data_IF_140443978127
#
_entry.id   IF_140443978127
#
_cell.length_a   1.000
_cell.length_b   1.000
_cell.length_c   1.000
_cell.angle_alpha   90.00
_cell.angle_beta   90.00
_cell.angle_gamma   90.00
#
_symmetry.space_group_name_H-M   'P 1'
#
loop_
_entity.id
_entity.type
_entity.pdbx_description
1 polymer ?
#
# COMPACT_ATOMS: atom_id res chain seq x y z
N UNK A 1 19.71 -26.26 -39.07
CA UNK A 1 19.88 -24.80 -38.96
C UNK A 1 18.60 -24.07 -37.57
N UNK A 2 17.86 -24.90 -37.65
CA UNK A 2 16.25 -24.41 -36.66
C UNK A 2 17.00 -24.76 -34.98
N UNK A 3 17.42 -25.99 -34.72
CA UNK A 3 17.61 -26.33 -33.76
C UNK A 3 19.32 -25.36 -33.42
N UNK A 4 19.68 -25.08 -33.77
CA UNK A 4 20.73 -24.07 -33.25
C UNK A 4 20.64 -22.68 -32.96
N UNK A 5 19.60 -22.52 -33.31
CA UNK A 5 18.72 -20.95 -33.17
C UNK A 5 18.48 -20.87 -31.85
N UNK A 6 17.77 -21.85 -31.72
CA UNK A 6 16.42 -22.03 -30.30
C UNK A 6 17.52 -22.26 -28.94
N UNK A 7 18.98 -22.64 -29.32
CA UNK A 7 20.07 -23.03 -28.21
C UNK A 7 21.21 -21.39 -27.89
N UNK A 8 20.83 -21.26 -29.42
CA UNK A 8 21.89 -19.92 -29.01
C UNK A 8 20.95 -18.52 -28.05
N UNK A 9 19.23 -18.81 -28.47
CA UNK A 9 18.59 -17.72 -27.30
C UNK A 9 18.77 -17.84 -25.94
N UNK A 10 18.49 -19.40 -25.19
CA UNK A 10 18.36 -19.68 -24.31
C UNK A 10 19.75 -19.80 -23.43
N UNK A 11 21.15 -19.24 -24.03
CA UNK A 11 22.30 -19.47 -23.44
C UNK A 11 22.51 -17.60 -23.30
N UNK A 12 21.95 -16.83 -24.36
CA UNK A 12 22.08 -15.38 -24.14
C UNK A 12 21.14 -14.89 -22.91
N UNK A 13 19.91 -15.45 -22.62
CA UNK A 13 18.88 -15.22 -21.80
C UNK A 13 19.83 -15.66 -20.31
N UNK A 14 20.93 -16.44 -20.11
CA UNK A 14 21.00 -17.37 -19.64
C UNK A 14 22.83 -15.92 -18.81
N UNK A 15 23.33 -15.43 -18.81
CA UNK A 15 24.61 -14.51 -19.36
C UNK A 15 23.68 -13.04 -19.10
N UNK A 16 22.56 -13.03 -18.88
CA UNK A 16 21.96 -11.40 -18.39
C UNK A 16 22.03 -11.45 -16.51
N UNK A 17 22.60 -12.14 -15.79
CA UNK A 17 22.18 -12.51 -14.63
C UNK A 17 23.77 -11.24 -14.04
N UNK A 18 23.52 -10.03 -14.58
CA UNK A 18 23.90 -9.25 -13.35
C UNK A 18 23.47 -9.12 -12.21
N UNK A 19 23.98 -9.13 -11.14
CA UNK A 19 23.59 -9.32 -9.88
C UNK A 19 22.83 -8.31 -9.69
N UNK A 20 21.30 -7.86 -9.98
CA UNK A 20 20.36 -6.89 -9.67
C UNK A 20 19.78 -6.81 -8.33
N UNK A 21 20.48 -6.27 -7.19
CA UNK A 21 20.94 -6.25 -6.23
C UNK A 21 19.18 -6.22 -5.77
N UNK A 22 18.90 -7.29 -5.16
CA UNK A 22 17.54 -7.64 -5.05
C UNK A 22 17.71 -7.68 -3.15
N UNK A 23 16.84 -6.47 -2.47
CA UNK A 23 17.14 -5.84 -1.14
C UNK A 23 15.71 -6.83 -0.67
N UNK A 24 14.84 -7.47 0.33
CA UNK A 24 14.41 -7.79 0.61
C UNK A 24 14.11 -7.62 2.78
N UNK A 25 13.19 -6.81 2.70
CA UNK A 25 12.53 -6.07 4.67
C UNK A 25 11.61 -6.24 4.41
N UNK A 26 11.46 -6.13 6.53
CA UNK A 26 10.18 -5.95 7.17
C UNK A 26 9.59 -4.31 6.54
N UNK A 27 8.52 -4.27 6.29
CA UNK A 27 8.41 -2.68 6.30
C UNK A 27 7.44 -2.49 7.55
N UNK A 28 7.33 -1.35 8.00
CA UNK A 28 6.05 -0.68 8.87
C UNK A 28 5.94 0.70 8.67
N UNK A 29 5.00 1.16 9.06
CA UNK A 29 4.75 2.13 9.22
C UNK A 29 3.22 2.78 9.57
N UNK A 30 3.06 3.94 9.37
CA UNK A 30 1.39 4.47 10.01
C UNK A 30 0.82 5.25 8.79
N UNK A 31 -0.27 4.98 8.65
CA UNK A 31 -1.15 5.37 7.71
C UNK A 31 -2.52 6.63 8.24
N UNK A 32 -2.61 7.36 7.81
CA UNK A 32 -3.55 8.12 7.58
C UNK A 32 -4.50 8.42 6.64
N UNK A 33 -5.79 8.18 6.77
CA UNK A 33 -7.01 8.11 6.11
C UNK A 33 -8.14 8.83 6.75
N UNK A 34 -8.81 9.31 5.64
CA UNK A 34 -10.15 9.98 5.51
C UNK A 34 -10.88 9.27 4.21
N UNK A 35 -12.04 8.96 4.50
CA UNK A 35 -13.02 8.36 3.85
C UNK A 35 -14.10 9.52 3.68
N UNK A 36 -14.70 9.88 1.77
CA UNK A 36 -16.04 10.44 1.75
C UNK A 36 -16.39 9.11 1.20
N UNK A 37 -17.28 9.56 1.61
CA UNK A 37 -19.04 8.67 1.21
C UNK A 37 -19.88 9.43 0.44
N UNK A 38 -20.33 9.27 -1.19
CA UNK A 38 -20.79 9.92 -1.76
C UNK A 38 -20.91 11.33 -2.64
N UNK A 39 -20.47 12.34 -2.06
CA UNK A 39 -19.97 13.58 -2.44
C UNK A 39 -18.00 13.91 -2.43
N UNK A 40 -18.04 14.49 -3.47
CA UNK A 40 -16.67 15.03 -3.38
C UNK A 40 -16.65 16.51 -3.26
N UNK A 41 -16.23 16.60 -1.90
CA UNK A 41 -15.78 17.61 -1.26
C UNK A 41 -16.75 18.20 -0.17
N UNK A 42 -17.90 17.10 0.36
CA UNK A 42 -18.75 17.18 1.44
C UNK A 42 -18.01 17.20 2.52
N UNK A 43 -17.96 17.26 3.85
CA UNK A 43 -17.63 16.94 4.68
C UNK A 43 -16.28 15.76 5.06
N UNK A 44 -14.91 16.17 4.60
CA UNK A 44 -13.94 15.80 5.01
C UNK A 44 -14.09 15.35 6.05
N UNK A 45 -14.11 14.00 6.38
CA UNK A 45 -14.75 12.92 7.75
C UNK A 45 -12.90 12.90 8.14
N UNK A 46 -13.21 13.31 9.74
CA UNK A 46 -11.31 13.26 10.45
C UNK A 46 -10.87 12.41 10.34
N UNK A 47 -9.67 12.54 10.38
CA UNK A 47 -8.28 12.45 9.75
C UNK A 47 -8.59 10.81 10.91
N UNK A 48 -8.36 9.21 11.01
CA UNK A 48 -7.69 8.51 11.94
C UNK A 48 -6.21 7.41 11.51
N UNK A 49 -5.52 7.63 12.05
CA UNK A 49 -4.79 6.93 12.18
C UNK A 49 -4.84 5.30 12.23
N UNK A 50 -3.74 4.58 11.01
CA UNK A 50 -3.12 3.39 11.31
C UNK A 50 -2.48 2.93 11.10
N UNK A 51 -1.95 1.44 11.11
CA UNK A 51 -0.57 1.35 10.74
C UNK A 51 -0.92 0.12 9.16
N UNK A 52 0.70 -0.24 9.09
CA UNK A 52 0.80 -1.25 7.98
C UNK A 52 1.83 -1.55 8.69
N UNK A 53 1.79 -3.24 8.17
CA UNK A 53 2.79 -3.89 8.56
C UNK A 53 3.01 -4.89 7.52
N UNK A 54 4.25 -5.72 6.63
CA UNK A 54 4.30 -6.48 6.23
C UNK A 54 5.89 -6.97 5.44
N UNK A 55 6.07 -7.05 4.23
CA UNK A 55 7.59 -7.31 3.72
C UNK A 55 7.57 -6.80 1.99
N UNK A 56 8.61 -5.93 1.65
CA UNK A 56 9.02 -5.26 0.66
C UNK A 56 10.45 -5.63 0.20
N UNK A 57 10.30 -5.85 -0.97
CA UNK A 57 10.79 -5.74 -2.26
C UNK A 57 11.50 -4.95 -3.00
N UNK A 58 12.58 -4.93 -2.97
CA UNK A 58 13.24 -3.76 -3.88
C UNK A 58 14.02 -4.18 -4.60
N UNK A 59 14.20 -4.17 -6.07
CA UNK A 59 14.72 -4.89 -7.13
C UNK A 59 15.41 -3.79 -8.01
N UNK A 60 16.48 -3.59 -8.23
CA UNK A 60 17.31 -3.05 -8.98
C UNK A 60 17.24 -2.94 -10.35
N UNK A 61 17.01 -2.14 -11.34
CA UNK A 61 16.32 -2.02 -13.12
C UNK A 61 17.92 -1.16 -13.73
N UNK A 62 18.54 -0.61 -12.73
CA UNK A 62 19.64 0.24 -13.23
C UNK A 62 20.68 1.23 -12.41
N UNK A 63 20.51 2.32 -12.72
CA UNK A 63 20.74 3.19 -11.22
C UNK A 63 20.19 4.30 -10.91
N UNK A 64 18.94 4.29 -11.41
CA UNK A 64 17.55 5.19 -11.40
C UNK A 64 16.50 4.71 -10.84
N UNK A 65 16.34 3.29 -12.02
CA UNK A 65 15.31 2.49 -11.56
C UNK A 65 15.22 1.73 -10.73
N UNK A 66 13.90 1.27 -9.93
CA UNK A 66 13.47 0.40 -8.60
C UNK A 66 12.55 -0.75 -9.32
N UNK A 67 12.07 -1.95 -8.81
CA UNK A 67 10.82 -2.33 -8.93
C UNK A 67 10.79 -2.66 -8.02
N UNK A 68 9.90 -1.60 -6.67
CA UNK A 68 9.23 -2.37 -5.34
C UNK A 68 7.98 -2.92 -5.55
N UNK A 69 8.33 -4.16 -4.69
CA UNK A 69 7.27 -5.14 -5.01
C UNK A 69 7.04 -4.85 -2.90
N UNK A 70 5.60 -4.85 -2.63
CA UNK A 70 4.87 -5.08 -1.16
C UNK A 70 4.18 -5.75 -1.03
N UNK A 71 4.12 -6.53 0.30
CA UNK A 71 2.81 -7.03 0.38
C UNK A 71 3.13 -7.00 2.51
N UNK A 72 1.76 -6.06 2.68
CA UNK A 72 1.50 -5.27 3.39
C UNK A 72 -0.01 -5.61 4.01
N UNK A 73 -0.17 -5.87 5.39
CA UNK A 73 -1.38 -6.18 6.22
C UNK A 73 -1.38 -4.73 6.27
N UNK A 74 -2.96 -4.15 6.05
CA UNK A 74 -2.86 -2.49 6.38
C UNK A 74 -4.32 -2.29 6.91
N UNK A 75 -3.64 -1.05 8.34
CA UNK A 75 -5.26 -0.94 9.05
C UNK A 75 -5.67 0.65 8.24
N UNK A 76 -6.98 0.41 7.55
CA UNK A 76 -7.50 1.73 7.06
C UNK A 76 -8.17 2.46 8.01
N UNK A 77 -8.90 3.85 8.81
CA UNK A 77 -9.54 4.09 9.66
C UNK A 77 -10.11 5.55 8.92
N UNK A 78 -11.58 5.32 9.24
CA UNK A 78 -12.33 7.04 9.82
C UNK A 78 -12.95 7.15 10.19
N UNK A 79 -12.79 8.72 10.64
CA UNK A 79 -14.00 8.62 11.86
C UNK A 79 -15.11 10.21 11.49
N UNK A 80 -16.54 9.50 11.78
CA UNK A 80 -17.45 10.49 11.37
C UNK A 80 -17.54 11.39 12.42
N UNK A 81 -18.41 12.19 12.62
CA UNK A 81 -18.74 12.97 13.46
C UNK A 81 -20.49 13.80 13.25
N UNK A 82 -20.81 13.40 13.57
CA UNK A 82 -22.58 14.51 13.74
C UNK A 82 -22.86 15.06 14.43
N UNK A 83 -22.65 16.47 14.38
CA UNK A 83 -22.85 17.64 15.68
C UNK A 83 -24.29 17.26 15.65
N UNK A 84 -24.88 17.40 15.09
CA UNK A 84 -26.75 17.06 14.85
C UNK A 84 -26.82 16.21 16.07
N UNK A 85 -26.55 14.84 16.05
CA UNK A 85 -26.79 13.92 16.66
C UNK A 85 -25.71 13.53 17.70
N UNK A 86 -24.66 14.33 18.19
CA UNK A 86 -23.68 14.11 19.06
C UNK A 86 -23.32 12.80 18.63
N UNK A 87 -23.31 12.17 17.55
CA UNK A 87 -22.65 10.88 17.15
C UNK A 87 -21.53 10.79 16.68
N UNK A 88 -20.65 9.97 17.16
CA UNK A 88 -19.18 9.69 16.77
C UNK A 88 -19.02 8.39 15.83
N UNK A 89 -18.81 7.89 14.84
CA UNK A 89 -18.48 6.88 14.46
C UNK A 89 -17.25 6.85 14.14
N UNK A 90 -16.68 5.42 14.34
CA UNK A 90 -15.08 5.20 14.29
C UNK A 90 -15.52 3.88 13.00
N UNK A 91 -14.83 4.18 12.06
CA UNK A 91 -14.69 2.97 10.78
C UNK A 91 -13.67 2.68 10.97
N UNK A 92 -12.70 1.27 11.15
CA UNK A 92 -11.96 0.93 10.90
C UNK A 92 -11.77 -0.62 10.19
N UNK A 93 -10.81 -0.32 9.21
CA UNK A 93 -11.09 -1.86 7.77
C UNK A 93 -9.60 -2.08 7.30
N UNK A 94 -8.92 -4.01 7.59
CA UNK A 94 -8.31 -3.92 7.47
C UNK A 94 -8.22 -4.40 5.75
N UNK A 95 -7.19 -4.83 5.59
CA UNK A 95 -6.81 -5.18 4.25
C UNK A 95 -5.60 -5.61 4.08
N UNK A 96 -5.23 -6.68 3.12
CA UNK A 96 -4.37 -7.42 2.45
C UNK A 96 -3.85 -6.44 1.19
N UNK A 97 -2.56 -5.92 1.03
CA UNK A 97 -2.43 -5.56 -0.02
C UNK A 97 -1.22 -5.90 -0.41
N UNK A 98 -1.17 -5.60 -1.74
CA UNK A 98 -0.12 -5.93 -2.47
C UNK A 98 0.62 -4.81 -3.76
N UNK A 99 1.90 -4.20 -3.57
CA UNK A 99 1.89 -3.52 -4.21
C UNK A 99 2.63 -3.62 -5.25
N UNK A 100 3.11 -3.18 -6.61
CA UNK A 100 4.27 -3.40 -7.55
C UNK A 100 4.65 -2.23 -8.16
N UNK A 101 5.29 -1.31 -7.36
CA UNK A 101 5.75 0.10 -7.69
C UNK A 101 6.69 0.03 -8.47
N UNK A 102 6.89 0.98 -9.71
CA UNK A 102 8.33 1.57 -10.04
C UNK A 102 8.50 2.79 -9.03
N UNK A 103 9.79 2.33 -8.56
CA UNK A 103 10.38 3.29 -7.68
C UNK A 103 11.60 4.10 -8.69
N UNK A 104 11.74 5.46 -8.95
CA UNK A 104 12.33 6.35 -9.68
C UNK A 104 13.27 7.40 -9.11
N UNK A 105 14.59 7.09 -9.16
CA UNK A 105 15.54 8.38 -8.05
C UNK A 105 15.44 9.60 -8.76
N UNK A 106 15.08 10.42 -8.06
CA UNK A 106 15.05 11.89 -8.15
C UNK A 106 16.55 12.96 -8.53
N UNK A 107 16.86 12.10 -7.76
CA UNK A 107 18.60 12.82 -6.95
C UNK A 107 19.81 11.99 -7.84
N UNK A 108 19.71 10.74 -8.23
CA UNK A 108 20.49 10.50 -9.14
C UNK A 108 21.63 9.38 -8.82
N UNK A 109 21.88 9.54 -7.39
CA UNK A 109 23.05 9.15 -6.21
C UNK A 109 22.47 7.80 -5.72
N UNK A 110 21.05 7.02 -5.85
CA UNK A 110 20.08 6.02 -5.01
C UNK A 110 20.03 6.49 -3.34
N UNK A 111 20.71 7.46 -3.64
CA UNK A 111 20.42 8.26 -1.70
C UNK A 111 19.89 9.16 -1.68
N UNK A 112 18.20 9.34 -1.87
CA UNK A 112 17.61 10.90 -1.87
C UNK A 112 15.93 10.40 -2.51
N UNK A 113 15.45 11.25 -2.48
CA UNK A 113 14.24 11.38 -3.11
C UNK A 113 13.70 10.52 -3.74
N UNK A 114 13.15 10.08 -3.93
CA UNK A 114 12.05 8.62 -4.63
C UNK A 114 10.77 9.07 -5.17
N UNK A 115 10.52 8.83 -6.56
CA UNK A 115 8.74 8.67 -6.45
C UNK A 115 9.02 7.41 -7.05
N UNK A 116 7.54 6.77 -6.38
CA UNK A 116 6.58 5.94 -6.87
C UNK A 116 5.76 6.15 -7.61
N UNK A 117 5.40 4.53 -8.68
CA UNK A 117 4.14 4.89 -9.76
C UNK A 117 3.83 3.24 -9.46
N UNK A 118 2.74 2.73 -9.38
CA UNK A 118 2.23 1.52 -10.30
C UNK A 118 1.09 1.17 -9.54
N UNK A 119 0.46 0.08 -9.86
CA UNK A 119 -0.94 -0.49 -9.26
C UNK A 119 -0.60 -1.19 -7.70
N UNK A 120 -1.73 -1.08 -7.13
CA UNK A 120 -2.27 -1.31 -5.73
C UNK A 120 -3.63 -2.08 -6.29
N UNK A 121 -2.83 -3.48 -5.23
CA UNK A 121 -4.26 -4.42 -5.60
C UNK A 121 -4.53 -4.42 -3.66
N UNK A 122 -6.01 -4.04 -3.35
CA UNK A 122 -6.31 -4.24 -2.07
C UNK A 122 -7.32 -5.37 -2.12
N UNK A 123 -7.22 -6.46 -0.98
CA UNK A 123 -7.98 -7.42 -0.34
C UNK A 123 -8.58 -7.24 0.85
N UNK A 124 -10.14 -6.98 1.07
CA UNK A 124 -10.97 -6.86 1.68
C UNK A 124 -10.84 -8.02 2.99
N UNK A 125 -9.89 -7.64 4.53
CA UNK A 125 -10.49 -8.80 5.28
C UNK A 125 -11.20 -8.56 6.17
N UNK A 126 -11.71 -7.88 6.29
CA UNK A 126 -12.82 -7.32 7.42
C UNK A 126 -12.78 -6.22 8.11
N UNK A 127 -13.54 -5.46 9.03
CA UNK A 127 -13.47 -4.68 9.61
C UNK A 127 -14.40 -4.65 10.78
N UNK A 128 -14.22 -3.03 11.63
CA UNK A 128 -15.10 -2.77 12.61
C UNK A 128 -15.78 -0.98 12.66
N UNK A 129 -17.03 -1.22 12.68
CA UNK A 129 -18.18 0.26 12.84
C UNK A 129 -18.47 -0.07 14.55
N UNK A 130 -17.98 1.29 14.83
CA UNK A 130 -18.40 1.74 16.89
C UNK A 130 -19.31 2.80 16.31
N UNK A 131 -20.40 3.36 16.96
CA UNK A 131 -20.90 4.65 17.06
C UNK A 131 -21.05 4.67 18.38
N UNK A 132 -20.66 6.18 19.15
CA UNK A 132 -20.82 6.47 20.14
C UNK A 132 -21.23 7.34 20.21
N UNK A 133 -22.84 7.93 21.18
CA UNK A 133 -23.89 8.61 21.22
C UNK A 133 -23.59 8.95 22.63
N UNK A 134 -23.37 10.41 22.79
CA UNK A 134 -23.12 10.89 24.18
C UNK A 134 -22.53 10.18 25.02
N UNK A 135 -21.02 9.83 24.86
CA UNK A 135 -20.36 8.66 25.40
C UNK A 135 -20.57 7.29 25.63
N UNK A 136 -21.86 6.89 25.24
CA UNK A 136 -22.34 5.28 25.48
C UNK A 136 -21.79 4.93 24.34
N UNK A 137 -21.83 3.33 24.25
CA UNK A 137 -21.50 2.74 22.90
C UNK A 137 -23.10 2.18 22.38
N UNK A 138 -23.38 2.99 21.36
CA UNK A 138 -24.59 2.51 20.89
C UNK A 138 -24.82 1.36 20.27
N UNK A 139 -23.38 1.06 19.23
CA UNK A 139 -23.78 -0.17 18.13
C UNK A 139 -22.01 -0.06 18.10
N UNK A 140 -21.40 -1.55 18.14
CA UNK A 140 -20.00 -2.22 17.71
C UNK A 140 -20.74 -3.89 17.11
N UNK A 141 -20.49 -3.14 16.11
CA UNK A 141 -20.30 -4.78 14.44
C UNK A 141 -19.22 -5.08 13.77
N UNK A 142 -19.04 -6.44 13.76
CA UNK A 142 -17.81 -6.68 12.30
C UNK A 142 -18.90 -6.44 11.34
N UNK A 143 -17.66 -6.38 10.63
CA UNK A 143 -17.98 -6.27 9.07
C UNK A 143 -17.05 -6.54 8.07
#
# INVERSE_FOLDING_TARGET
MRLMLTGLFLVTCATGLRAQESAWGPRVGVDLAAQSFGDIGANLTDWKFGYLAGLAGDHDFGNRFHLLTEFLYIKKGTRTRDAATRTTGYTTLNYLEADVLGKFDLTGNNEGLFMTLGPTFSYFMGGRVRNVMDGQETTDYKV
#
